data_IF_132348491317
#
_entry.id   IF_132348491317
#
_cell.length_a   1.000
_cell.length_b   1.000
_cell.length_c   1.000
_cell.angle_alpha   90.00
_cell.angle_beta   90.00
_cell.angle_gamma   90.00
#
_symmetry.space_group_name_H-M   'P 1'
#
loop_
_entity.id
_entity.type
_entity.pdbx_description
1 polymer ?
#
# COMPACT_ATOMS: atom_id res chain seq x y z
N UNK A 1 -12.98 -37.15 71.57
CA UNK A 1 -14.05 -35.61 72.09
C UNK A 1 -14.00 -34.90 70.70
N UNK A 2 -15.37 -35.60 70.25
CA UNK A 2 -15.29 -34.76 68.72
C UNK A 2 -16.08 -33.62 68.70
N UNK A 3 -15.48 -32.26 68.35
CA UNK A 3 -16.23 -30.69 68.44
C UNK A 3 -17.13 -31.13 67.37
N UNK A 4 -18.50 -30.79 68.17
CA UNK A 4 -20.17 -30.96 67.33
C UNK A 4 -19.58 -29.76 66.29
N UNK A 5 -19.75 -29.21 64.83
CA UNK A 5 -19.66 -27.91 64.07
C UNK A 5 -21.22 -27.43 63.82
N UNK A 6 -21.13 -26.92 64.98
CA UNK A 6 -23.14 -25.86 64.38
C UNK A 6 -22.75 -25.51 63.29
N UNK A 7 -23.70 -25.83 62.55
CA UNK A 7 -24.20 -25.60 61.68
C UNK A 7 -25.17 -24.13 61.70
N UNK A 8 -24.98 -23.15 60.77
CA UNK A 8 -25.80 -21.91 60.94
C UNK A 8 -27.23 -22.24 61.05
N UNK A 9 -27.66 -23.21 60.57
CA UNK A 9 -29.17 -23.65 60.56
C UNK A 9 -30.23 -24.30 62.17
N UNK A 10 -29.11 -24.43 62.72
CA UNK A 10 -29.09 -25.02 64.25
C UNK A 10 -29.46 -24.10 65.06
N UNK A 11 -29.73 -22.30 65.03
CA UNK A 11 -29.91 -21.97 65.99
C UNK A 11 -31.02 -20.63 65.59
N UNK A 12 -32.21 -21.14 64.86
CA UNK A 12 -33.18 -20.29 64.34
C UNK A 12 -34.51 -20.72 64.61
N UNK A 13 -34.60 -21.51 65.92
CA UNK A 13 -35.60 -21.88 66.56
C UNK A 13 -35.80 -21.19 67.67
N UNK A 14 -36.65 -20.89 68.27
CA UNK A 14 -37.06 -19.92 69.30
C UNK A 14 -36.52 -18.60 69.56
N UNK A 15 -36.54 -17.26 69.17
CA UNK A 15 -37.28 -16.38 69.84
C UNK A 15 -38.11 -15.33 68.98
N UNK A 16 -39.67 -15.10 69.33
CA UNK A 16 -40.04 -14.21 68.51
C UNK A 16 -40.34 -12.76 69.05
N UNK A 17 -39.05 -12.12 68.52
CA UNK A 17 -38.37 -10.89 68.74
C UNK A 17 -38.17 -10.11 66.92
N UNK A 18 -39.19 -9.44 66.91
CA UNK A 18 -39.21 -8.20 65.79
C UNK A 18 -37.86 -8.46 64.93
N UNK A 19 -38.02 -9.52 63.75
CA UNK A 19 -37.43 -10.08 62.94
C UNK A 19 -36.73 -8.23 61.88
N UNK A 20 -36.21 -7.26 62.23
CA UNK A 20 -35.71 -6.26 61.38
C UNK A 20 -34.35 -6.98 60.92
N UNK A 21 -34.13 -6.71 59.78
CA UNK A 21 -32.87 -6.81 58.91
C UNK A 21 -31.73 -6.37 59.27
N UNK A 22 -30.65 -6.67 59.53
CA UNK A 22 -29.51 -6.42 59.95
C UNK A 22 -28.91 -5.10 59.18
N UNK A 23 -28.72 -4.07 59.78
CA UNK A 23 -28.33 -3.00 59.26
C UNK A 23 -26.92 -2.98 58.32
N UNK A 24 -27.23 -2.27 56.94
CA UNK A 24 -26.24 -1.75 55.68
C UNK A 24 -24.61 -1.83 56.43
N UNK A 25 -24.03 -3.05 56.38
CA UNK A 25 -22.48 -2.82 56.56
C UNK A 25 -22.16 -2.91 55.24
N UNK A 26 -20.55 -1.25 55.34
CA UNK A 26 -19.68 -0.94 54.33
C UNK A 26 -18.72 -1.40 54.95
N UNK A 27 -18.01 -2.37 54.62
CA UNK A 27 -16.46 -2.99 54.38
C UNK A 27 -15.51 -2.24 53.62
N UNK A 28 -14.80 -1.05 54.21
CA UNK A 28 -13.34 0.07 53.40
C UNK A 28 -12.92 -1.21 52.45
N UNK A 29 -12.04 -0.34 51.53
CA UNK A 29 -11.30 -0.61 50.22
C UNK A 29 -10.15 -1.35 50.69
N UNK A 30 -10.47 -3.11 50.00
CA UNK A 30 -9.47 -3.92 50.48
C UNK A 30 -8.18 -3.28 50.07
N UNK A 31 -7.05 -3.99 50.11
CA UNK A 31 -5.75 -4.19 50.14
C UNK A 31 -5.67 -3.55 48.43
N UNK A 32 -6.77 -4.12 47.87
CA UNK A 32 -6.82 -4.13 45.67
C UNK A 32 -7.98 -2.75 45.88
N UNK A 33 -8.40 -2.41 46.59
CA UNK A 33 -9.15 -0.73 46.34
C UNK A 33 -10.77 -1.37 46.37
N UNK A 34 -11.06 -2.10 46.63
CA UNK A 34 -12.87 -2.70 46.40
C UNK A 34 -13.34 -2.53 47.91
N UNK A 35 -14.16 -1.87 47.43
CA UNK A 35 -15.30 -1.45 48.93
C UNK A 35 -16.41 -2.09 48.54
N UNK A 36 -16.87 -2.93 49.76
CA UNK A 36 -18.09 -4.22 49.78
C UNK A 36 -19.09 -3.75 50.68
N UNK A 37 -19.73 -3.39 49.88
CA UNK A 37 -21.37 -3.21 50.51
C UNK A 37 -22.60 -3.67 50.55
N UNK A 38 -22.44 -4.20 52.11
CA UNK A 38 -23.87 -5.44 52.10
C UNK A 38 -25.05 -5.37 52.80
N UNK A 39 -26.25 -5.32 51.89
CA UNK A 39 -27.41 -4.60 52.48
C UNK A 39 -27.74 -6.22 52.15
N UNK A 40 -28.87 -6.17 53.11
CA UNK A 40 -30.00 -7.08 53.45
C UNK A 40 -31.46 -6.45 53.05
N UNK A 41 -31.99 -7.45 52.22
CA UNK A 41 -33.37 -6.69 51.55
C UNK A 41 -34.64 -7.82 51.80
N UNK A 42 -35.75 -7.83 51.93
CA UNK A 42 -37.00 -8.70 52.16
C UNK A 42 -37.89 -8.63 51.36
N UNK A 43 -38.17 -9.62 50.69
CA UNK A 43 -38.86 -9.98 49.34
C UNK A 43 -40.34 -10.05 49.83
N UNK A 44 -41.27 -9.86 48.42
CA UNK A 44 -42.78 -9.85 49.06
C UNK A 44 -43.13 -11.22 49.50
N UNK A 45 -42.35 -12.34 48.92
CA UNK A 45 -43.10 -13.48 49.72
C UNK A 45 -42.54 -13.79 51.37
N UNK A 46 -41.84 -12.85 52.10
CA UNK A 46 -41.09 -12.41 53.34
C UNK A 46 -39.66 -13.30 53.37
N UNK A 47 -39.19 -13.56 52.64
CA UNK A 47 -37.57 -14.69 52.00
C UNK A 47 -36.61 -12.99 52.32
N UNK A 48 -35.54 -13.45 53.23
CA UNK A 48 -34.41 -12.45 53.09
C UNK A 48 -33.19 -13.04 52.36
N UNK A 49 -32.78 -11.66 51.70
CA UNK A 49 -32.09 -11.81 50.99
C UNK A 49 -30.44 -10.96 50.95
N UNK A 50 -29.64 -11.43 50.87
CA UNK A 50 -27.92 -10.68 51.24
C UNK A 50 -27.45 -9.96 49.82
N UNK A 51 -27.57 -9.00 49.45
CA UNK A 51 -26.97 -8.11 48.14
C UNK A 51 -25.75 -7.22 48.74
N UNK A 52 -24.32 -8.43 47.74
CA UNK A 52 -23.29 -7.94 48.42
C UNK A 52 -22.51 -7.29 46.89
N UNK A 53 -22.68 -5.80 47.05
CA UNK A 53 -22.01 -5.16 46.06
C UNK A 53 -20.79 -4.61 46.23
N UNK A 54 -19.73 -5.09 45.38
CA UNK A 54 -18.18 -5.03 45.55
C UNK A 54 -17.88 -3.73 44.00
N UNK A 55 -17.64 -2.45 44.41
CA UNK A 55 -17.60 -1.65 44.10
C UNK A 55 -15.96 -1.47 44.02
N UNK A 56 -14.78 -1.36 42.92
CA UNK A 56 -13.21 -0.65 42.45
C UNK A 56 -13.93 0.59 41.86
N UNK A 57 -13.51 1.09 42.81
CA UNK A 57 -12.73 2.79 42.25
C UNK A 57 -11.48 2.67 41.38
N UNK A 58 -11.67 2.92 40.20
CA UNK A 58 -10.76 2.91 39.03
C UNK A 58 -10.45 4.07 38.30
N UNK A 59 -9.85 4.73 38.77
CA UNK A 59 -9.11 6.07 38.11
C UNK A 59 -8.42 5.63 37.28
N UNK A 60 -8.71 6.26 35.71
CA UNK A 60 -8.73 5.43 34.15
C UNK A 60 -8.14 7.07 34.06
N UNK A 61 -6.54 7.36 34.27
CA UNK A 61 -5.86 8.55 33.55
C UNK A 61 -6.17 8.44 31.89
N UNK A 62 -6.65 9.67 31.35
CA UNK A 62 -6.57 9.69 29.85
C UNK A 62 -5.67 10.78 29.41
N UNK A 63 -4.80 10.65 28.60
CA UNK A 63 -3.79 11.82 28.19
C UNK A 63 -4.84 12.47 27.34
N UNK A 64 -4.90 14.12 27.42
CA UNK A 64 -5.86 14.86 26.80
C UNK A 64 -5.63 15.59 26.60
N UNK A 65 -5.44 16.47 25.28
CA UNK A 65 -4.83 17.64 24.81
C UNK A 65 -5.33 19.10 25.58
N UNK A 66 -4.95 19.89 26.04
CA UNK A 66 -5.33 20.91 26.56
C UNK A 66 -6.55 21.50 25.78
N UNK A 67 -6.24 21.82 24.66
CA UNK A 67 -7.59 22.47 23.88
C UNK A 67 -8.57 21.32 23.80
N UNK A 68 -8.53 19.75 23.78
CA UNK A 68 -9.48 19.46 23.76
C UNK A 68 -10.21 19.43 24.99
N UNK A 69 -9.92 19.10 26.19
CA UNK A 69 -10.38 19.56 27.15
C UNK A 69 -11.35 21.02 27.53
N UNK A 70 -10.91 22.09 27.15
CA UNK A 70 -11.35 23.64 26.48
C UNK A 70 -12.64 23.28 25.94
N UNK A 71 -12.24 22.63 24.41
CA UNK A 71 -13.34 22.86 23.78
C UNK A 71 -14.64 21.67 24.45
N UNK A 72 -14.42 20.82 25.32
CA UNK A 72 -15.56 20.17 26.27
C UNK A 72 -16.28 20.78 26.87
N UNK A 73 -15.58 21.80 27.57
CA UNK A 73 -16.55 22.62 28.39
C UNK A 73 -16.72 24.06 27.42
N UNK A 74 -16.75 24.15 26.47
CA UNK A 74 -17.37 25.03 26.10
C UNK A 74 -18.94 24.68 26.17
N UNK A 75 -20.21 26.23 26.16
CA UNK A 75 -21.65 26.52 26.70
C UNK A 75 -21.71 25.75 24.82
N UNK A 76 -22.62 24.99 25.41
CA UNK A 76 -23.59 24.70 23.93
C UNK A 76 -24.64 25.92 23.87
N UNK A 77 -24.68 26.02 22.96
CA UNK A 77 -25.47 26.81 21.73
C UNK A 77 -26.45 26.77 20.53
N UNK A 78 -27.18 27.61 19.83
CA UNK A 78 -28.53 27.36 19.25
C UNK A 78 -29.58 26.53 19.80
N UNK A 79 -29.97 25.28 19.04
CA UNK A 79 -31.18 24.66 19.49
C UNK A 79 -30.66 23.55 20.55
N UNK A 80 -29.19 23.30 20.49
CA UNK A 80 -28.71 22.50 21.78
C UNK A 80 -28.40 23.04 23.23
N UNK A 81 -28.62 24.19 23.04
CA UNK A 81 -28.19 25.10 24.14
C UNK A 81 -29.05 24.99 25.64
N UNK A 82 -30.41 23.99 25.51
CA UNK A 82 -31.12 23.11 26.26
C UNK A 82 -30.70 22.08 26.84
N UNK A 83 -30.33 21.41 26.05
CA UNK A 83 -29.35 19.93 26.18
C UNK A 83 -28.44 19.82 27.13
N UNK A 84 -29.09 18.39 27.86
CA UNK A 84 -28.03 18.00 29.02
C UNK A 84 -26.87 17.03 28.22
N UNK A 85 -26.27 16.78 28.77
CA UNK A 85 -25.12 15.98 28.28
C UNK A 85 -25.70 14.17 28.07
N UNK A 86 -26.65 13.76 28.36
CA UNK A 86 -27.34 12.75 27.99
C UNK A 86 -28.18 12.94 26.83
N UNK A 87 -28.65 14.19 26.49
CA UNK A 87 -29.55 14.29 25.43
C UNK A 87 -29.12 14.50 24.55
N UNK A 88 -28.32 13.92 24.43
CA UNK A 88 -27.79 13.79 22.75
C UNK A 88 -28.75 12.94 21.79
N UNK A 89 -28.47 13.61 20.61
CA UNK A 89 -29.44 12.90 19.70
C UNK A 89 -28.87 11.61 18.60
N UNK A 90 -27.41 11.73 19.25
CA UNK A 90 -26.67 11.11 18.20
C UNK A 90 -26.13 9.43 18.63
N UNK A 91 -27.07 9.21 19.37
CA UNK A 91 -26.65 7.50 19.95
C UNK A 91 -27.44 6.82 20.70
N UNK A 92 -27.96 6.22 19.92
CA UNK A 92 -28.76 5.09 20.70
C UNK A 92 -28.71 3.78 19.56
N UNK A 93 -28.03 3.68 18.12
CA UNK A 93 -27.66 2.53 17.75
C UNK A 93 -26.43 2.21 17.46
N UNK A 94 -25.66 1.03 18.62
CA UNK A 94 -24.47 0.38 18.54
C UNK A 94 -24.80 -0.64 17.70
N UNK A 95 -24.50 -0.05 15.99
CA UNK A 95 -24.76 -1.83 15.14
C UNK A 95 -23.02 -1.51 15.18
N UNK A 96 -22.62 -2.69 15.13
CA UNK A 96 -21.23 -3.79 14.99
C UNK A 96 -21.13 -3.11 13.73
N UNK A 97 -20.34 -2.47 12.76
CA UNK A 97 -19.69 -3.25 11.33
C UNK A 97 -18.74 -3.43 11.36
N UNK A 98 -18.54 -4.30 10.81
CA UNK A 98 -17.12 -5.43 11.05
C UNK A 98 -16.46 -5.11 9.88
N UNK A 99 -15.58 -3.96 10.32
CA UNK A 99 -14.68 -3.83 8.73
C UNK A 99 -13.46 -4.93 9.46
N UNK A 100 -13.43 -5.60 7.98
CA UNK A 100 -13.06 -6.34 7.49
C UNK A 100 -11.39 -6.42 6.91
N UNK A 101 -10.50 -5.50 7.42
CA UNK A 101 -9.10 -5.55 6.46
C UNK A 101 -8.35 -6.40 5.53
N UNK A 102 -9.33 -6.30 4.23
CA UNK A 102 -8.87 -7.33 2.87
C UNK A 102 -6.90 -6.95 3.34
N UNK A 103 -6.72 -8.20 3.65
CA UNK A 103 -4.74 -8.44 3.49
C UNK A 103 -4.73 -9.01 1.94
N UNK A 104 -4.45 -8.47 1.42
CA UNK A 104 -4.24 -9.09 -0.12
C UNK A 104 -3.74 -10.64 0.32
N UNK A 105 -4.08 -11.58 0.67
CA UNK A 105 -3.43 -12.89 0.80
C UNK A 105 -2.63 -13.21 -0.38
N UNK A 106 -1.23 -12.91 -0.35
CA UNK A 106 -0.50 -13.68 -1.06
C UNK A 106 -0.57 -14.67 -1.50
N UNK A 107 -1.29 -14.74 -2.81
CA UNK A 107 -2.04 -15.68 -3.77
C UNK A 107 -1.10 -17.10 -4.16
N UNK A 108 -1.13 -18.00 -3.49
CA UNK A 108 -0.25 -19.39 -3.37
C UNK A 108 0.14 -19.71 -4.56
N UNK A 109 1.41 -20.21 -4.83
CA UNK A 109 1.73 -20.09 -6.47
C UNK A 109 1.11 -20.50 -7.40
N UNK A 110 0.09 -21.48 -6.76
CA UNK A 110 -0.88 -22.24 -7.36
C UNK A 110 -1.79 -21.58 -7.32
N UNK A 111 -3.00 -21.02 -6.93
CA UNK A 111 -3.40 -20.00 -7.34
C UNK A 111 -3.36 -18.97 -8.69
N UNK A 112 -2.51 -18.84 -8.33
CA UNK A 112 -1.61 -17.87 -9.58
C UNK A 112 -1.64 -18.26 -10.75
N UNK A 113 -0.86 -19.72 -10.44
CA UNK A 113 -1.31 -20.36 -11.68
C UNK A 113 -2.41 -20.66 -12.77
N UNK A 114 -3.24 -20.66 -11.58
CA UNK A 114 -4.53 -21.28 -12.12
C UNK A 114 -5.27 -20.10 -12.60
N UNK A 115 -5.34 -19.12 -12.07
CA UNK A 115 -6.42 -17.65 -12.99
C UNK A 115 -5.23 -17.38 -13.83
N UNK A 116 -4.06 -17.38 -14.25
CA UNK A 116 -2.84 -17.40 -14.96
C UNK A 116 -3.32 -18.06 -16.04
N UNK A 117 -3.60 -19.47 -16.18
CA UNK A 117 -3.83 -20.35 -17.23
C UNK A 117 -5.54 -20.49 -17.31
N UNK A 118 -6.31 -19.93 -16.69
CA UNK A 118 -7.66 -19.73 -17.56
C UNK A 118 -7.55 -18.43 -18.33
N UNK A 119 -6.87 -17.46 -17.59
CA UNK A 119 -6.65 -16.47 -18.22
C UNK A 119 -6.19 -16.44 -20.01
N UNK A 120 -5.27 -17.51 -19.63
CA UNK A 120 -4.33 -17.50 -21.04
C UNK A 120 -5.09 -18.03 -21.94
N UNK A 121 -5.93 -18.83 -21.26
CA UNK A 121 -6.83 -20.47 -22.24
C UNK A 121 -7.93 -19.85 -23.37
N UNK A 122 -8.78 -18.46 -22.24
CA UNK A 122 -9.44 -17.72 -23.17
C UNK A 122 -9.06 -16.60 -23.67
N UNK A 123 -7.41 -16.16 -23.66
CA UNK A 123 -6.83 -15.27 -24.69
C UNK A 123 -6.38 -16.09 -26.10
N UNK A 124 -6.84 -15.78 -27.40
CA UNK A 124 -5.84 -16.44 -28.19
C UNK A 124 -4.56 -16.26 -28.73
N UNK A 125 -3.83 -15.91 -27.75
CA UNK A 125 -2.59 -15.45 -27.94
C UNK A 125 -1.27 -16.81 -27.12
N UNK A 126 -0.87 -17.16 -28.22
CA UNK A 126 -0.10 -18.70 -27.98
C UNK A 126 1.24 -17.84 -27.47
N UNK A 127 1.69 -16.77 -26.70
CA UNK A 127 2.80 -15.96 -26.38
C UNK A 127 2.95 -16.55 -25.15
N UNK A 128 1.91 -16.73 -23.77
CA UNK A 128 1.60 -16.67 -22.51
C UNK A 128 2.43 -18.22 -21.68
N UNK A 129 3.11 -18.94 -23.09
CA UNK A 129 3.63 -20.16 -22.54
C UNK A 129 4.76 -20.15 -22.50
N UNK A 130 5.62 -19.51 -22.65
CA UNK A 130 7.28 -19.80 -22.49
C UNK A 130 7.59 -18.50 -21.58
N UNK A 131 7.89 -19.86 -20.46
CA UNK A 131 9.25 -18.86 -18.76
C UNK A 131 9.98 -18.54 -19.41
N UNK A 132 10.77 -17.56 -18.61
CA UNK A 132 11.69 -17.05 -18.65
C UNK A 132 12.58 -16.94 -19.84
N UNK A 133 13.10 -15.76 -20.32
CA UNK A 133 14.06 -15.27 -21.94
C UNK A 133 15.21 -16.66 -21.90
N UNK A 134 15.81 -16.94 -21.21
CA UNK A 134 16.21 -19.04 -20.93
C UNK A 134 15.97 -19.78 -21.58
N UNK A 135 14.82 -20.07 -21.40
CA UNK A 135 13.68 -20.88 -21.75
C UNK A 135 13.58 -20.88 -23.31
N UNK A 136 12.90 -19.79 -23.56
CA UNK A 136 12.58 -19.19 -25.09
C UNK A 136 13.84 -19.39 -25.82
N UNK A 137 15.00 -18.78 -25.55
CA UNK A 137 16.34 -18.91 -26.36
C UNK A 137 16.82 -20.14 -26.55
N UNK A 138 16.57 -21.36 -25.42
CA UNK A 138 17.01 -22.84 -25.25
C UNK A 138 16.00 -23.83 -26.86
N UNK A 139 15.03 -23.56 -26.59
CA UNK A 139 13.80 -23.73 -27.28
C UNK A 139 13.87 -23.62 -28.88
N UNK A 140 14.01 -22.26 -29.21
CA UNK A 140 14.30 -21.97 -30.52
C UNK A 140 15.28 -21.93 -30.99
N UNK A 141 16.77 -22.78 -29.81
CA UNK A 141 18.19 -23.35 -30.53
C UNK A 141 17.59 -24.48 -30.81
N UNK A 142 16.67 -25.63 -30.14
CA UNK A 142 16.63 -26.95 -30.31
C UNK A 142 15.77 -27.08 -31.39
N UNK A 143 14.70 -26.55 -31.51
CA UNK A 143 13.95 -26.55 -32.58
C UNK A 143 14.66 -26.00 -33.93
N UNK A 144 15.71 -25.03 -34.14
CA UNK A 144 16.14 -25.18 -34.98
C UNK A 144 17.85 -26.06 -35.77
N UNK A 145 18.04 -26.81 -34.37
CA UNK A 145 18.83 -27.89 -34.98
C UNK A 145 18.11 -29.39 -35.15
N UNK A 146 16.59 -29.04 -34.53
CA UNK A 146 15.83 -30.24 -35.48
C UNK A 146 15.22 -30.29 -36.41
N UNK A 147 15.07 -28.81 -37.06
CA UNK A 147 14.93 -28.11 -38.66
C UNK A 147 16.49 -28.68 -39.00
N UNK A 148 17.08 -28.48 -39.02
CA UNK A 148 18.50 -28.85 -39.56
C UNK A 148 18.54 -30.71 -39.67
N UNK A 149 18.20 -31.50 -38.86
CA UNK A 149 18.06 -32.41 -38.98
C UNK A 149 17.51 -33.47 -39.96
N UNK A 150 16.12 -32.52 -39.68
CA UNK A 150 14.70 -32.75 -40.68
C UNK A 150 15.30 -32.73 -41.78
N UNK A 151 16.60 -32.35 -42.14
CA UNK A 151 16.54 -31.36 -43.93
C UNK A 151 15.68 -30.21 -44.24
N UNK A 152 14.72 -29.70 -43.36
CA UNK A 152 14.09 -28.11 -43.85
C UNK A 152 14.99 -26.97 -43.94
N UNK A 153 16.27 -26.93 -43.10
CA UNK A 153 17.39 -25.72 -43.29
C UNK A 153 18.07 -26.23 -43.95
N UNK A 154 18.39 -25.78 -45.07
CA UNK A 154 19.33 -25.87 -46.03
C UNK A 154 20.82 -25.77 -45.21
N UNK A 155 21.95 -26.69 -45.62
CA UNK A 155 22.99 -26.50 -45.55
C UNK A 155 24.02 -25.46 -46.21
N UNK A 156 23.99 -24.40 -46.34
CA UNK A 156 25.09 -23.56 -47.24
C UNK A 156 25.98 -24.37 -47.82
N UNK A 157 25.62 -24.82 -48.99
CA UNK A 157 26.54 -25.73 -50.32
C UNK A 157 27.80 -24.77 -50.50
N UNK A 158 28.98 -25.52 -49.92
CA UNK A 158 30.26 -25.30 -50.58
C UNK A 158 29.94 -25.45 -52.26
N UNK A 159 30.36 -24.18 -53.06
CA UNK A 159 30.53 -24.29 -54.59
C UNK A 159 31.17 -25.03 -55.03
N UNK A 160 30.57 -25.57 -56.11
CA UNK A 160 31.63 -26.80 -56.67
C UNK A 160 32.84 -26.16 -57.79
N UNK A 161 34.10 -27.19 -57.66
CA UNK A 161 35.48 -27.07 -58.26
C UNK A 161 35.04 -26.93 -59.90
N UNK A 162 35.36 -25.90 -60.58
CA UNK A 162 35.55 -26.60 -62.14
C UNK A 162 36.46 -25.60 -62.54
N UNK A 163 37.09 -25.84 -62.91
CA UNK A 163 38.88 -25.57 -63.78
C UNK A 163 38.97 -24.48 -64.75
N UNK A 164 40.14 -23.80 -65.06
CA UNK A 164 40.40 -23.34 -66.02
C UNK A 164 39.99 -21.32 -66.38
N UNK A 165 41.07 -20.95 -66.37
CA UNK A 165 41.19 -19.51 -67.49
C UNK A 165 41.18 -18.44 -66.57
N UNK A 166 42.72 -18.20 -66.92
CA UNK A 166 43.29 -16.78 -66.46
C UNK A 166 43.42 -15.53 -66.97
N UNK A 167 42.61 -14.44 -66.30
CA UNK A 167 43.06 -13.02 -67.06
C UNK A 167 42.80 -11.95 -65.70
N UNK A 168 43.59 -11.73 -65.08
CA UNK A 168 44.59 -10.29 -64.79
C UNK A 168 43.23 -9.07 -64.10
N UNK A 169 43.34 -8.43 -63.13
CA UNK A 169 43.63 -7.03 -62.75
C UNK A 169 42.58 -6.13 -61.85
N UNK A 170 42.21 -6.27 -61.15
CA UNK A 170 41.73 -5.24 -60.27
C UNK A 170 42.15 -4.86 -58.84
N UNK A 171 42.66 -4.02 -57.88
CA UNK A 171 42.74 -4.13 -56.70
C UNK A 171 41.72 -4.82 -55.35
N UNK A 172 41.77 -5.16 -54.16
CA UNK A 172 41.00 -6.33 -53.02
C UNK A 172 39.91 -5.54 -52.67
N UNK A 173 38.69 -5.81 -52.55
CA UNK A 173 37.52 -5.78 -52.00
C UNK A 173 37.99 -6.23 -50.58
N UNK A 174 37.85 -5.96 -48.97
CA UNK A 174 38.07 -6.17 -47.81
C UNK A 174 37.34 -7.43 -47.49
N UNK A 175 38.20 -8.51 -47.00
CA UNK A 175 37.49 -9.91 -47.11
C UNK A 175 36.15 -9.80 -46.01
N UNK A 176 35.31 -10.58 -47.02
CA UNK A 176 33.51 -11.32 -46.19
C UNK A 176 33.88 -11.59 -44.72
N UNK A 177 34.07 -11.24 -43.58
CA UNK A 177 34.25 -11.98 -42.34
C UNK A 177 34.20 -10.97 -40.92
N UNK A 178 34.55 -9.52 -41.12
CA UNK A 178 34.58 -8.44 -39.95
C UNK A 178 32.97 -8.34 -39.81
N UNK A 179 32.43 -8.33 -38.70
CA UNK A 179 31.45 -7.19 -38.70
C UNK A 179 31.16 -6.43 -38.60
N UNK A 180 30.72 -5.60 -39.28
CA UNK A 180 30.46 -4.21 -39.46
C UNK A 180 29.24 -3.71 -38.11
N UNK A 181 29.33 -2.87 -37.62
CA UNK A 181 28.28 -2.21 -36.28
C UNK A 181 26.95 -1.85 -37.06
N UNK A 182 25.99 -2.23 -36.42
CA UNK A 182 24.87 -1.75 -37.71
C UNK A 182 25.03 -0.07 -37.75
N UNK A 183 25.06 1.05 -36.78
CA UNK A 183 25.59 1.97 -36.62
C UNK A 183 26.34 2.88 -37.78
N UNK A 184 27.46 2.11 -38.88
CA UNK A 184 28.28 1.73 -40.03
C UNK A 184 27.66 1.66 -41.18
N UNK A 185 26.38 1.41 -41.08
CA UNK A 185 26.17 0.12 -42.67
C UNK A 185 25.37 1.60 -43.25
N UNK A 186 24.42 2.36 -42.31
CA UNK A 186 23.77 3.15 -43.31
C UNK A 186 23.96 4.33 -43.61
N UNK A 187 24.72 4.96 -43.75
CA UNK A 187 25.52 6.67 -44.21
C UNK A 187 24.99 7.09 -45.43
N UNK A 188 24.46 5.80 -45.95
CA UNK A 188 23.42 6.41 -47.77
C UNK A 188 22.15 6.35 -47.58
N UNK A 189 21.82 7.72 -47.45
CA UNK A 189 20.78 8.87 -48.02
C UNK A 189 19.33 7.77 -48.38
N UNK A 190 18.85 7.77 -46.73
CA UNK A 190 17.60 7.21 -46.32
C UNK A 190 16.95 6.56 -45.26
N UNK A 191 17.77 6.06 -43.88
CA UNK A 191 17.64 5.49 -42.82
C UNK A 191 17.71 6.00 -41.98
N UNK A 192 16.32 6.47 -41.18
CA UNK A 192 16.17 7.73 -40.14
C UNK A 192 16.76 7.54 -38.90
N UNK A 193 17.89 8.31 -37.88
CA UNK A 193 17.13 8.80 -36.83
C UNK A 193 17.14 7.42 -35.88
N UNK A 194 17.09 6.75 -35.39
CA UNK A 194 16.98 5.57 -34.45
C UNK A 194 17.89 5.82 -33.29
N UNK A 195 19.51 6.63 -33.35
CA UNK A 195 19.76 6.89 -32.49
C UNK A 195 19.68 8.07 -31.89
N UNK A 196 18.98 9.10 -32.42
CA UNK A 196 18.66 10.60 -32.23
C UNK A 196 17.17 10.43 -30.96
N UNK A 197 16.33 9.00 -31.62
CA UNK A 197 15.06 9.27 -31.26
C UNK A 197 15.37 8.83 -29.66
N UNK A 198 16.07 8.35 -29.17
CA UNK A 198 16.48 8.05 -27.48
C UNK A 198 17.10 8.93 -26.86
N UNK A 199 17.92 10.18 -27.41
CA UNK A 199 18.33 10.95 -26.86
C UNK A 199 17.05 11.87 -26.64
N UNK A 200 16.05 12.13 -27.73
CA UNK A 200 14.57 13.11 -27.79
C UNK A 200 13.77 13.07 -26.40
N UNK A 201 13.66 11.33 -26.14
CA UNK A 201 12.59 11.21 -24.80
C UNK A 201 13.60 11.48 -23.77
N UNK A 202 14.67 11.89 -24.01
CA UNK A 202 15.52 12.04 -22.53
C UNK A 202 15.99 14.33 -22.55
N UNK A 203 15.27 14.42 -23.15
CA UNK A 203 15.07 16.01 -22.77
C UNK A 203 14.91 16.67 -21.73
N UNK A 204 15.54 16.65 -20.96
CA UNK A 204 15.91 16.98 -19.40
C UNK A 204 15.22 18.93 -18.95
N UNK A 205 15.61 19.36 -20.55
CA UNK A 205 14.77 20.71 -20.77
C UNK A 205 13.36 20.59 -20.14
N UNK A 206 12.51 19.50 -20.50
CA UNK A 206 10.75 19.73 -19.70
C UNK A 206 10.68 19.06 -18.51
N UNK A 207 11.65 18.80 -17.98
CA UNK A 207 12.08 18.02 -16.56
C UNK A 207 11.23 18.79 -15.22
N UNK A 208 10.23 18.41 -14.58
CA UNK A 208 10.32 19.31 -13.19
C UNK A 208 10.62 18.66 -12.12
N UNK A 209 11.58 19.45 -11.13
CA UNK A 209 11.22 18.59 -9.81
C UNK A 209 10.38 19.31 -8.67
N UNK A 210 10.15 18.40 -8.10
CA UNK A 210 8.71 18.82 -7.13
C UNK A 210 9.41 18.09 -5.51
N UNK A 211 9.29 19.44 -4.85
CA UNK A 211 9.72 19.20 -3.35
C UNK A 211 8.87 19.83 -2.17
N UNK A 212 9.22 19.22 -1.02
CA UNK A 212 8.20 19.31 -0.04
C UNK A 212 6.87 18.55 -0.49
N UNK A 213 7.19 17.20 -0.83
CA UNK A 213 6.30 15.83 -0.97
C UNK A 213 5.86 15.39 0.09
N UNK A 214 4.46 15.31 0.77
CA UNK A 214 4.40 14.31 1.81
C UNK A 214 5.05 12.83 2.07
N UNK A 215 4.92 11.96 2.49
CA UNK A 215 5.58 10.61 2.86
C UNK A 215 4.33 9.74 2.43
N UNK A 216 3.40 10.03 2.11
CA UNK A 216 2.11 9.42 1.79
C UNK A 216 1.76 9.61 0.27
N UNK A 217 2.63 10.31 -0.29
CA UNK A 217 2.49 10.21 -1.97
C UNK A 217 2.69 9.46 -2.47
N UNK A 218 2.02 8.89 -3.50
CA UNK A 218 2.46 8.05 -4.57
C UNK A 218 2.35 8.37 -6.18
N UNK A 219 2.83 7.64 -6.79
CA UNK A 219 3.38 8.11 -8.49
C UNK A 219 2.33 8.43 -9.08
N UNK A 220 1.32 7.65 -8.76
CA UNK A 220 -0.52 7.99 -9.18
C UNK A 220 -0.72 9.29 -8.80
N UNK A 221 -0.71 9.71 -7.81
CA UNK A 221 -1.15 11.06 -7.00
C UNK A 221 -0.55 12.10 -7.57
N UNK A 222 0.65 12.07 -7.97
CA UNK A 222 0.91 13.06 -8.84
C UNK A 222 1.15 13.30 -10.36
N UNK A 223 0.83 11.86 -10.71
CA UNK A 223 0.12 11.83 -12.38
C UNK A 223 -1.15 12.19 -12.20
N UNK A 224 -1.81 12.24 -11.37
CA UNK A 224 -3.27 13.00 -11.09
C UNK A 224 -3.08 14.50 -11.35
N UNK A 225 -2.47 14.44 -10.17
CA UNK A 225 -2.32 16.57 -9.91
C UNK A 225 -1.71 17.76 -11.29
N UNK A 226 -0.44 16.32 -12.17
CA UNK A 226 -0.04 17.14 -12.76
C UNK A 226 -0.78 16.98 -14.19
N UNK A 227 -1.66 15.81 -14.52
CA UNK A 227 -2.63 15.61 -15.77
C UNK A 227 -3.16 16.75 -16.07
N UNK A 228 -3.59 17.61 -15.45
CA UNK A 228 -4.78 18.87 -16.47
C UNK A 228 -4.00 19.80 -16.81
N UNK A 229 -2.55 19.97 -16.79
CA UNK A 229 -1.58 20.97 -17.20
C UNK A 229 -0.99 20.19 -18.59
N UNK A 230 -0.81 19.38 -18.72
CA UNK A 230 -0.26 18.72 -19.73
C UNK A 230 -0.08 16.93 -19.58
N UNK A 231 0.12 16.13 -21.40
CA UNK A 231 0.16 15.25 -20.87
C UNK A 231 1.99 14.76 -20.57
N UNK A 232 2.34 14.22 -19.38
CA UNK A 232 3.44 13.84 -18.75
C UNK A 232 3.96 11.89 -19.45
N UNK A 233 5.12 12.60 -19.79
CA UNK A 233 6.14 11.81 -20.50
C UNK A 233 6.60 10.74 -19.66
N UNK A 234 7.03 11.20 -18.08
CA UNK A 234 7.50 10.51 -17.39
C UNK A 234 7.45 10.50 -15.78
N UNK A 235 7.08 10.51 -14.70
CA UNK A 235 6.63 10.32 -13.26
C UNK A 235 8.33 9.59 -12.76
N UNK A 236 9.06 10.17 -11.64
CA UNK A 236 9.96 9.11 -11.08
C UNK A 236 10.05 9.82 -9.29
N UNK A 237 9.47 9.13 -8.48
CA UNK A 237 9.20 9.13 -6.94
C UNK A 237 10.33 8.73 -6.60
N UNK A 238 10.92 9.47 -6.07
CA UNK A 238 12.44 9.36 -4.85
C UNK A 238 12.26 8.41 -3.68
N UNK A 239 11.78 7.13 -4.06
CA UNK A 239 11.73 6.35 -2.50
C UNK A 239 13.09 6.01 -2.11
N UNK A 240 12.95 6.08 -0.52
CA UNK A 240 14.36 5.30 0.12
C UNK A 240 14.54 3.92 -0.32
N UNK A 241 15.19 3.07 -0.35
CA UNK A 241 15.29 2.00 -0.68
C UNK A 241 15.42 1.03 0.32
N UNK A 242 15.46 1.89 2.00
CA UNK A 242 15.76 1.16 2.84
C UNK A 242 14.26 0.84 3.70
N UNK A 243 13.78 2.31 3.82
CA UNK A 243 12.46 2.35 4.85
C UNK A 243 11.40 2.04 3.60
N UNK A 244 11.28 2.37 2.18
CA UNK A 244 10.25 2.14 1.49
C UNK A 244 9.70 3.62 1.41
N UNK A 245 10.03 4.39 2.30
CA UNK A 245 9.41 6.05 2.63
C UNK A 245 9.86 6.91 1.29
N UNK A 246 9.08 7.85 1.01
CA UNK A 246 9.18 8.57 0.24
C UNK A 246 10.57 9.60 0.63
N UNK A 247 11.13 10.06 -0.16
CA UNK A 247 12.14 11.37 0.34
C UNK A 247 11.91 12.45 0.18
N UNK A 248 10.55 12.57 -0.10
CA UNK A 248 9.86 13.98 -0.32
C UNK A 248 10.72 14.92 -1.60
N UNK A 249 10.93 14.26 -2.41
CA UNK A 249 10.78 14.66 -3.83
C UNK A 249 10.66 13.94 -4.98
N UNK A 250 10.03 14.33 -6.09
CA UNK A 250 10.10 13.61 -7.12
C UNK A 250 10.33 14.37 -8.70
N UNK A 251 10.46 13.78 -9.53
CA UNK A 251 10.63 14.60 -11.15
C UNK A 251 9.68 14.13 -11.98
N UNK A 252 9.23 14.97 -12.42
CA UNK A 252 8.11 14.64 -13.93
C UNK A 252 8.71 15.63 -14.99
N UNK A 253 8.47 14.87 -16.21
CA UNK A 253 9.09 15.44 -17.03
C UNK A 253 7.71 15.06 -18.08
N UNK A 254 7.40 16.19 -18.99
CA UNK A 254 6.49 16.53 -19.75
C UNK A 254 6.82 16.42 -20.89
N UNK A 255 5.41 15.79 -21.90
CA UNK A 255 6.26 15.70 -23.67
C UNK A 255 6.47 17.48 -24.07
N UNK A 256 5.61 18.38 -23.83
CA UNK A 256 6.02 19.86 -24.14
C UNK A 256 6.94 20.54 -22.73
N UNK A 257 7.17 21.62 -22.97
CA UNK A 257 7.85 22.81 -22.33
C UNK A 257 7.02 23.01 -21.79
N UNK A 258 5.92 24.06 -22.47
CA UNK A 258 4.96 24.89 -22.83
C UNK A 258 4.06 24.07 -21.40
N UNK A 259 3.81 23.33 -21.40
CA UNK A 259 2.78 22.32 -20.32
C UNK A 259 3.40 22.68 -18.81
N UNK A 260 4.80 22.42 -18.69
CA UNK A 260 6.32 22.25 -18.08
C UNK A 260 5.76 23.94 -17.24
N UNK A 261 5.67 24.93 -17.90
CA UNK A 261 5.96 26.16 -17.51
C UNK A 261 4.59 26.60 -16.77
N UNK A 262 3.35 26.14 -17.29
CA UNK A 262 1.86 26.00 -16.84
C UNK A 262 1.91 25.16 -14.93
N UNK A 263 2.35 24.36 -15.30
CA UNK A 263 2.17 23.49 -14.11
C UNK A 263 3.22 24.26 -13.10
N UNK A 264 4.35 24.64 -13.12
CA UNK A 264 5.25 25.67 -12.36
C UNK A 264 4.05 26.77 -12.12
N UNK A 265 3.90 27.56 -12.92
CA UNK A 265 2.91 28.69 -12.29
C UNK A 265 1.85 28.55 -11.62
N UNK A 266 1.00 27.46 -11.11
CA UNK A 266 0.00 26.99 -10.71
C UNK A 266 0.64 26.29 -9.33
N UNK A 267 1.14 25.39 -9.80
CA UNK A 267 1.49 23.96 -8.24
C UNK A 267 2.77 24.35 -7.44
N UNK A 268 3.57 25.90 -8.06
CA UNK A 268 4.19 26.16 -6.79
C UNK A 268 3.58 26.84 -5.94
N UNK A 269 3.80 26.81 -4.93
CA UNK A 269 3.07 27.18 -3.26
C UNK A 269 1.61 26.42 -3.13
N UNK A 270 1.12 25.80 -4.27
CA UNK A 270 0.05 25.19 -3.81
C UNK A 270 0.03 23.79 -2.45
N UNK A 271 -1.01 23.66 -1.97
CA UNK A 271 -1.30 23.41 -0.16
C UNK A 271 -1.74 21.70 -0.80
N UNK A 272 -0.41 21.03 -0.85
CA UNK A 272 -0.79 19.00 -0.89
C UNK A 272 -0.78 18.53 0.41
N UNK A 273 -1.67 17.71 1.27
CA UNK A 273 -1.58 16.93 2.05
C UNK A 273 -0.65 17.80 3.50
N UNK A 274 -1.05 18.72 4.25
CA UNK A 274 -0.42 19.28 4.87
C UNK A 274 0.46 20.23 4.27
N UNK A 275 1.42 20.04 2.89
CA UNK A 275 2.59 20.40 3.00
C UNK A 275 2.37 21.33 1.75
N UNK A 276 3.13 22.56 1.29
CA UNK A 276 3.37 23.60 0.28
C UNK A 276 4.27 23.18 -0.90
N UNK A 277 3.56 22.63 -1.73
CA UNK A 277 4.44 22.31 -3.08
C UNK A 277 5.45 23.33 -3.27
N UNK A 278 6.67 22.56 -3.52
CA UNK A 278 7.69 23.70 -4.10
C UNK A 278 8.02 22.98 -6.17
N UNK A 279 7.78 23.59 -6.41
CA UNK A 279 7.70 23.25 -8.56
C UNK A 279 9.28 23.93 -9.02
N UNK A 280 10.09 23.64 -9.45
CA UNK A 280 11.29 24.11 -10.09
C UNK A 280 11.28 23.37 -11.17
N UNK A 281 12.16 23.28 -12.57
CA UNK A 281 13.35 23.17 -13.72
C UNK A 281 14.25 21.90 -12.94
N UNK A 282 13.75 20.90 -13.12
CA UNK A 282 14.88 19.92 -12.80
C UNK A 282 16.55 20.85 -13.71
N UNK A 283 17.74 20.41 -12.26
CA UNK A 283 19.04 20.67 -13.32
C UNK A 283 19.39 19.47 -14.32
N UNK A 284 19.53 19.79 -15.51
CA UNK A 284 19.84 18.33 -15.93
C UNK A 284 20.82 17.46 -15.43
N UNK A 285 20.95 16.18 -15.61
CA UNK A 285 21.40 14.95 -15.03
C UNK A 285 22.83 14.98 -15.37
N UNK A 286 23.34 15.30 -14.61
CA UNK A 286 25.37 14.99 -14.85
C UNK A 286 25.50 13.80 -15.53
N UNK A 287 25.92 13.26 -16.79
CA UNK A 287 26.01 12.07 -16.91
C UNK A 287 27.15 11.31 -16.46
N UNK A 288 26.76 9.87 -15.83
CA UNK A 288 27.76 9.38 -14.73
C UNK A 288 28.28 7.85 -15.35
#
# INVERSE_FOLDING_TARGET
MARSRIRWADTLDEEEGEFSLPPTSVRGPDSHGVKTTTEFYRNERGDAFKKVTKTKVVHVEKKVYKVTEERRNWPRFGMAATETREDSVTVQQKEEIPFERVRQLKATQQEKKFTDMQAAMQSADKSAIVGSLKDMLYKRRMERELLRAKGLLADAEKPPDEDGGRASGLPAAPKPGSYVPPSVRNRGAGGGNEGESMQQRRRDENSLRVTNLSEDVSEADLQELFRPFGPISRVFLAVDRTTGENRGFAFVNYVYREDADRAIRNLNGYGYDNLILRVEYAAPRAER
#
